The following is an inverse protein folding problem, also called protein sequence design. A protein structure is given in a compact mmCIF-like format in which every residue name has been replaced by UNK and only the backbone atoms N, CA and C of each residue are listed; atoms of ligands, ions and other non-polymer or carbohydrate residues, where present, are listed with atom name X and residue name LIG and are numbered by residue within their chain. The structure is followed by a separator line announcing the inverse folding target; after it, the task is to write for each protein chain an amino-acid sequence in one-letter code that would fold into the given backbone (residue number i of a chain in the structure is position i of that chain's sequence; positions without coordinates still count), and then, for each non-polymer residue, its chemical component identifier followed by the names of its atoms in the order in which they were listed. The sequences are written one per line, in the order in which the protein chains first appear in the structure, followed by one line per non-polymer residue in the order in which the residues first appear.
data_IF_300226149647
#
_entry.id   IF_300226149647
#
_cell.length_a   1.000
_cell.length_b   1.000
_cell.length_c   1.000
_cell.angle_alpha   90.00
_cell.angle_beta   90.00
_cell.angle_gamma   90.00
#
_symmetry.space_group_name_H-M   'P 1'
#
loop_
_entity.id
_entity.type
_entity.pdbx_description
1 polymer ?
#
# COMPACT_ATOMS: atom_id res chain seq x y z
N UNK A 1 12.41 -6.79 -13.93
CA UNK A 1 11.29 -6.06 -13.79
C UNK A 1 11.08 -6.02 -12.37
N UNK A 2 11.50 -5.39 -11.20
CA UNK A 2 10.71 -5.67 -9.78
C UNK A 2 9.03 -5.27 -9.84
N UNK A 3 8.49 -6.48 -9.86
CA UNK A 3 6.88 -6.51 -10.39
C UNK A 3 6.24 -6.17 -9.18
N UNK A 4 6.60 -5.10 -7.84
CA UNK A 4 6.04 -4.72 -7.06
C UNK A 4 7.32 -3.70 -6.83
N UNK A 5 6.72 -2.93 -5.42
CA UNK A 5 7.81 -2.03 -5.17
C UNK A 5 6.78 -1.47 -3.57
N UNK A 6 7.55 -1.10 -2.43
CA UNK A 6 6.82 -0.15 -1.52
C UNK A 6 6.72 1.13 -1.89
N UNK A 7 5.78 1.53 -1.64
CA UNK A 7 5.26 3.17 -1.71
C UNK A 7 5.31 3.87 0.02
N UNK A 8 4.69 3.04 1.16
CA UNK A 8 4.84 3.76 1.61
C UNK A 8 5.31 2.75 2.96
N UNK A 9 6.86 2.72 2.85
CA UNK A 9 7.05 2.17 3.89
C UNK A 9 6.78 1.97 5.86
N UNK A 10 6.61 1.27 6.25
CA UNK A 10 6.42 0.91 8.16
C UNK A 10 6.96 0.19 8.53
N UNK A 11 7.68 -0.15 9.73
CA UNK A 11 8.57 -0.88 9.99
C UNK A 11 7.98 -2.04 11.17
N UNK A 12 6.62 -1.65 11.59
CA UNK A 12 5.72 -2.82 12.05
C UNK A 12 4.36 -2.92 11.34
N UNK A 13 4.10 -2.83 10.10
CA UNK A 13 2.90 -2.94 9.82
C UNK A 13 2.06 -4.32 10.15
N UNK A 14 0.76 -3.49 10.91
CA UNK A 14 -0.13 -4.29 10.96
C UNK A 14 -0.82 -4.82 9.68
N UNK A 15 -0.79 -4.50 8.66
CA UNK A 15 -0.87 -5.15 7.03
C UNK A 15 -1.00 -4.66 6.13
N UNK A 16 -0.69 -5.53 5.28
CA UNK A 16 -0.13 -4.57 3.67
C UNK A 16 -1.33 -4.31 2.98
N UNK A 17 -1.25 -2.92 2.17
CA UNK A 17 -2.73 -2.35 1.34
C UNK A 17 -1.81 -2.81 0.04
N UNK A 18 -2.27 -3.73 -0.49
CA UNK A 18 -1.76 -4.15 -2.20
C UNK A 18 -2.25 -3.17 -3.20
N UNK A 19 -1.83 -2.47 -4.01
CA UNK A 19 -2.75 -1.90 -4.92
C UNK A 19 -1.99 -2.02 -6.13
N UNK A 20 -2.59 -1.92 -7.42
CA UNK A 20 -2.16 -1.33 -8.68
C UNK A 20 -3.06 -0.52 -9.38
N UNK A 21 -3.17 0.17 -10.64
CA UNK A 21 -3.88 0.91 -11.18
C UNK A 21 -4.52 2.19 -10.74
N UNK A 22 -5.58 2.45 -10.64
CA UNK A 22 -6.13 3.63 -10.26
C UNK A 22 -6.57 3.79 -8.91
N UNK A 23 -6.02 2.47 -8.01
CA UNK A 23 -6.43 2.89 -6.42
C UNK A 23 -5.48 3.14 -5.92
N UNK A 24 -4.12 4.00 -6.75
CA UNK A 24 -2.86 3.77 -5.81
C UNK A 24 -3.55 5.88 -5.09
N UNK A 25 -4.64 6.48 -5.97
CA UNK A 25 -4.64 7.61 -5.36
C UNK A 25 -5.55 7.47 -4.13
N UNK A 26 -6.28 6.09 -4.13
CA UNK A 26 -6.96 5.86 -3.39
C UNK A 26 -6.17 5.26 -1.93
N UNK A 27 -5.57 4.49 -1.95
CA UNK A 27 -4.15 3.44 -0.76
C UNK A 27 -3.33 4.78 -0.40
N UNK A 28 -3.06 6.17 -0.84
CA UNK A 28 -2.60 6.93 -0.29
C UNK A 28 -3.07 7.47 0.98
N UNK A 29 -4.76 7.56 0.91
CA UNK A 29 -5.29 7.96 2.31
C UNK A 29 -5.65 6.92 3.19
N UNK A 30 -6.06 5.85 2.25
CA UNK A 30 -6.30 4.98 3.62
C UNK A 30 -5.12 4.72 4.68
N UNK A 31 -3.94 4.66 4.41
CA UNK A 31 -3.06 4.46 5.77
C UNK A 31 -3.09 5.47 6.74
N UNK A 32 -3.58 6.41 6.75
CA UNK A 32 -3.91 7.81 7.66
C UNK A 32 -5.43 7.56 8.25
N UNK A 33 -5.96 7.39 7.41
CA UNK A 33 -7.67 6.59 7.78
C UNK A 33 -7.30 5.58 9.05
N UNK A 34 -6.47 4.32 8.64
CA UNK A 34 -6.24 3.61 9.57
C UNK A 34 -5.64 3.53 11.31
N UNK A 35 -4.50 4.79 10.99
CA UNK A 35 -4.00 5.19 12.07
C UNK A 35 -4.88 6.02 13.32
N UNK A 36 -6.04 6.14 12.47
CA UNK A 36 -6.85 6.91 13.81
C UNK A 36 -7.86 6.09 14.73
N UNK A 37 -7.77 4.24 13.93
CA UNK A 37 -7.77 3.07 14.54
C UNK A 37 -6.44 2.30 15.18
N UNK A 38 -5.86 3.21 15.48
CA UNK A 38 -4.29 2.27 15.85
C UNK A 38 -3.96 0.90 15.27
N UNK A 39 -4.06 1.13 13.53
CA UNK A 39 -3.91 -0.05 12.68
C UNK A 39 -2.60 0.46 11.82
N UNK A 40 -1.98 0.52 12.22
CA UNK A 40 -0.55 0.60 10.84
C UNK A 40 -0.64 -0.06 9.07
N UNK A 41 -0.22 0.21 8.67
CA UNK A 41 -0.15 -0.08 7.26
C UNK A 41 0.87 0.09 6.29
N UNK A 42 0.90 -0.85 6.04
CA UNK A 42 2.74 -0.64 4.53
C UNK A 42 1.38 -0.90 3.31
N UNK A 43 1.70 0.49 2.58
CA UNK A 43 1.12 0.16 1.20
C UNK A 43 2.33 -0.16 -0.15
N UNK A 44 2.03 -1.18 -1.01
CA UNK A 44 2.41 -1.59 -1.93
C UNK A 44 2.23 -1.63 -3.18
N UNK A 45 2.75 -0.93 -4.07
CA UNK A 45 2.11 -0.79 -5.45
C UNK A 45 2.86 -2.29 -6.25
N UNK A 46 2.05 -2.86 -6.94
CA UNK A 46 1.64 -4.00 -7.69
C UNK A 46 1.32 -3.60 -9.35
N UNK A 47 2.13 -2.82 -10.49
CA UNK A 47 1.87 -2.49 -11.53
C UNK A 47 1.54 -3.57 -12.56
N UNK A 48 0.58 -3.72 -12.85
CA UNK A 48 0.01 -5.41 -13.67
C UNK A 48 0.93 -6.18 -14.04
N UNK A 49 0.14 -7.41 -13.37
CA UNK A 49 0.92 -8.54 -13.74
C UNK A 49 1.19 -8.94 -15.36
N UNK A 50 1.05 -8.32 -16.08
CA UNK A 50 1.41 -8.59 -17.30
C UNK A 50 2.95 -9.16 -17.37
N UNK A 51 3.02 -10.51 -17.29
CA UNK A 51 4.00 -11.55 -17.83
C UNK A 51 3.53 -12.33 -19.22
#
# INVERSE_FOLDING_TARGET
LKGAYVLQETSSADLILTCAGAEFSFAFNVPETLSEKIISAEVISLPSQDY
#
